data_IF_806512530928
#
_entry.id   IF_806512530928
#
_cell.length_a   1.000
_cell.length_b   1.000
_cell.length_c   1.000
_cell.angle_alpha   90.00
_cell.angle_beta   90.00
_cell.angle_gamma   90.00
#
_symmetry.space_group_name_H-M   'P 1'
#
loop_
_entity.id
_entity.type
_entity.pdbx_description
1 polymer ?
#
# COMPACT_ATOMS: atom_id res chain seq x y z
N UNK A 1 -1.00 -13.95 3.86
CA UNK A 1 -1.98 -13.20 4.35
C UNK A 1 -2.11 -13.71 5.60
N UNK A 2 -2.32 -12.73 6.86
CA UNK A 2 -2.28 -13.36 8.25
C UNK A 2 -3.97 -13.41 8.52
N UNK A 3 -4.60 -13.68 7.40
CA UNK A 3 -6.25 -14.31 8.04
C UNK A 3 -6.81 -15.39 7.49
N UNK A 4 -6.00 -15.89 6.69
CA UNK A 4 -6.38 -16.82 5.92
C UNK A 4 -6.73 -18.27 6.90
N UNK A 5 -6.21 -18.05 7.98
CA UNK A 5 -6.29 -19.28 9.07
C UNK A 5 -7.79 -19.28 9.51
N UNK A 6 -8.42 -17.76 10.03
CA UNK A 6 -9.60 -17.73 10.77
C UNK A 6 -10.47 -17.66 9.75
N UNK A 7 -10.33 -17.39 8.56
CA UNK A 7 -11.48 -17.25 7.06
C UNK A 7 -11.85 -18.68 7.17
N UNK A 8 -11.00 -19.46 7.15
CA UNK A 8 -11.23 -21.12 7.28
C UNK A 8 -12.18 -21.50 8.05
N UNK A 9 -11.50 -21.38 9.31
CA UNK A 9 -12.42 -21.40 10.81
C UNK A 9 -13.71 -20.90 10.83
N UNK A 10 -14.02 -20.34 10.52
CA UNK A 10 -15.17 -19.43 9.85
C UNK A 10 -16.45 -19.86 9.10
N UNK A 11 -15.76 -19.94 8.03
CA UNK A 11 -16.49 -20.69 6.52
C UNK A 11 -17.17 -21.55 7.01
N UNK A 12 -16.84 -22.90 7.67
CA UNK A 12 -17.29 -24.05 8.19
C UNK A 12 -19.19 -23.90 9.21
N UNK A 13 -19.02 -22.42 9.87
CA UNK A 13 -19.86 -21.90 10.78
C UNK A 13 -20.98 -21.33 10.02
N UNK A 14 -21.03 -20.92 8.63
CA UNK A 14 -21.83 -20.35 8.46
C UNK A 14 -23.03 -20.74 7.24
N UNK A 15 -24.07 -20.38 6.92
CA UNK A 15 -25.03 -21.11 6.56
C UNK A 15 -24.45 -21.82 5.12
N UNK A 16 -25.02 -23.06 4.78
CA UNK A 16 -24.79 -23.59 3.63
C UNK A 16 -25.51 -22.86 2.53
N UNK A 17 -26.60 -22.02 2.50
CA UNK A 17 -27.40 -21.60 1.42
C UNK A 17 -27.39 -20.27 1.87
N UNK A 18 -26.57 -19.45 1.50
CA UNK A 18 -26.38 -17.89 1.54
C UNK A 18 -25.62 -17.84 0.21
N UNK A 19 -26.05 -15.93 -0.13
CA UNK A 19 -25.54 -15.78 -1.64
C UNK A 19 -23.95 -15.19 -0.70
N UNK A 20 -22.85 -15.33 -1.52
CA UNK A 20 -21.76 -14.99 -1.20
C UNK A 20 -21.02 -14.10 -1.83
N UNK A 21 -20.69 -12.65 -1.83
CA UNK A 21 -19.85 -11.91 -2.32
C UNK A 21 -18.66 -11.70 -1.95
N UNK A 22 -17.56 -11.77 -3.44
CA UNK A 22 -16.21 -11.74 -2.89
C UNK A 22 -15.56 -10.31 -3.70
N UNK A 23 -14.92 -9.31 -3.21
CA UNK A 23 -14.23 -8.19 -3.86
C UNK A 23 -12.79 -8.55 -3.64
N UNK A 24 -11.97 -8.21 -4.21
CA UNK A 24 -10.52 -7.76 -4.08
C UNK A 24 -10.13 -7.06 -5.07
N UNK A 25 -9.10 -5.97 -4.92
CA UNK A 25 -8.12 -5.69 -6.00
C UNK A 25 -7.36 -6.63 -7.07
N UNK A 26 -6.57 -7.10 -6.44
CA UNK A 26 -5.46 -7.97 -6.80
C UNK A 26 -6.44 -9.95 -6.60
N UNK A 27 -6.47 -10.63 -7.59
CA UNK A 27 -6.70 -11.62 -7.82
C UNK A 27 -5.32 -12.73 -7.96
N UNK A 28 -4.10 -12.54 -6.87
CA UNK A 28 -3.60 -14.05 -7.08
C UNK A 28 -3.90 -15.40 -6.66
N UNK A 29 -3.13 -16.07 -7.73
CA UNK A 29 -3.57 -17.85 -7.30
C UNK A 29 -3.83 -18.31 -5.90
N UNK A 30 -3.75 -17.79 -5.02
CA UNK A 30 -3.69 -17.72 -3.37
C UNK A 30 -4.72 -17.49 -3.21
N UNK A 31 -5.59 -15.97 -3.52
CA UNK A 31 -6.54 -15.78 -3.11
C UNK A 31 -8.02 -16.06 -4.40
N UNK A 32 -7.50 -16.64 -5.57
CA UNK A 32 -8.84 -17.70 -6.27
C UNK A 32 -9.08 -18.66 -5.57
N UNK A 33 -7.34 -19.47 -5.58
CA UNK A 33 -7.57 -20.79 -4.43
C UNK A 33 -8.81 -20.79 -2.85
N UNK A 34 -8.46 -19.25 -2.70
CA UNK A 34 -9.26 -18.57 -1.32
C UNK A 34 -10.94 -18.74 -1.57
N UNK A 35 -11.18 -17.98 -3.06
CA UNK A 35 -12.59 -17.83 -3.03
C UNK A 35 -13.34 -19.14 -4.08
N UNK A 36 -12.58 -20.05 -4.44
CA UNK A 36 -13.31 -21.01 -5.18
C UNK A 36 -13.31 -21.61 -3.52
N UNK A 37 -13.03 -21.98 -2.45
CA UNK A 37 -13.36 -22.71 -1.41
C UNK A 37 -14.79 -21.77 -1.08
N UNK A 38 -15.52 -20.56 -1.02
CA UNK A 38 -16.48 -19.61 -0.53
C UNK A 38 -17.45 -19.26 -1.30
N UNK A 39 -17.27 -19.89 -2.54
CA UNK A 39 -18.08 -18.86 -3.77
C UNK A 39 -18.56 -20.71 -4.57
N UNK A 40 -20.11 -20.65 -5.05
CA UNK A 40 -20.52 -21.56 -5.90
C UNK A 40 -21.04 -21.40 -7.23
N UNK A 41 -20.30 -21.35 -8.40
CA UNK A 41 -20.94 -20.71 -9.76
C UNK A 41 -20.84 -19.30 -9.86
N UNK A 42 -19.87 -18.69 -9.41
CA UNK A 42 -19.71 -17.20 -9.24
C UNK A 42 -19.64 -16.62 -10.45
N UNK A 43 -20.68 -15.57 -10.79
CA UNK A 43 -20.57 -14.53 -11.75
C UNK A 43 -18.83 -13.87 -11.65
N UNK A 44 -18.43 -13.59 -12.36
CA UNK A 44 -16.37 -13.13 -12.60
C UNK A 44 -16.99 -11.88 -12.92
N UNK A 45 -16.97 -10.54 -12.58
CA UNK A 45 -16.93 -9.33 -12.92
C UNK A 45 -15.50 -8.81 -12.86
N UNK A 46 -14.86 -8.40 -13.86
CA UNK A 46 -13.48 -7.46 -13.78
C UNK A 46 -13.66 -6.31 -14.35
N UNK A 47 -12.71 -5.22 -13.35
CA UNK A 47 -13.19 -3.92 -14.01
C UNK A 47 -11.91 -3.28 -14.46
N UNK A 48 -10.77 -3.97 -14.34
CA UNK A 48 -9.25 -3.82 -14.81
C UNK A 48 -8.68 -4.83 -14.89
N UNK A 49 -8.23 -4.73 -16.31
CA UNK A 49 -6.76 -5.78 -16.43
C UNK A 49 -6.21 -6.50 -15.35
N UNK A 50 -6.19 -7.72 -15.04
CA UNK A 50 -5.05 -7.97 -13.85
C UNK A 50 -3.30 -7.87 -14.90
N UNK A 51 -3.24 -7.28 -14.04
CA UNK A 51 -1.51 -7.06 -13.78
C UNK A 51 -0.89 -6.50 -14.93
N UNK A 52 -1.72 -5.68 -15.79
CA UNK A 52 -1.06 -4.73 -16.88
C UNK A 52 0.04 -3.47 -16.25
N UNK A 53 0.79 -3.57 -16.48
CA UNK A 53 2.00 -2.39 -16.24
C UNK A 53 1.19 -1.30 -16.68
N UNK A 54 0.86 -0.13 -16.52
CA UNK A 54 0.40 1.23 -16.50
C UNK A 54 1.83 1.42 -17.75
N UNK A 55 1.47 1.57 -18.84
CA UNK A 55 2.82 1.69 -19.85
C UNK A 55 2.85 3.69 -20.01
N UNK A 56 2.29 4.12 -18.91
CA UNK A 56 2.82 5.99 -18.51
C UNK A 56 3.67 5.77 -17.47
N UNK A 57 4.23 4.43 -16.70
CA UNK A 57 5.19 4.88 -15.84
C UNK A 57 6.06 3.69 -15.90
N UNK A 58 7.06 5.51 -15.71
CA UNK A 58 8.53 4.75 -16.01
C UNK A 58 8.99 4.47 -14.59
N UNK A 59 9.83 3.28 -14.93
CA UNK A 59 10.18 2.45 -13.74
C UNK A 59 11.53 2.38 -13.91
N UNK A 60 12.02 1.96 -12.48
CA UNK A 60 13.80 2.41 -12.40
C UNK A 60 14.14 1.18 -11.06
N UNK A 61 15.23 0.50 -11.22
CA UNK A 61 15.29 0.25 -10.05
C UNK A 61 16.75 0.84 -9.59
N UNK A 62 17.21 1.26 -8.55
CA UNK A 62 18.39 1.43 -7.88
C UNK A 62 18.58 0.61 -7.18
N UNK A 63 20.31 -0.15 -6.93
CA UNK A 63 21.06 -0.77 -5.88
C UNK A 63 21.57 -0.11 -4.81
N UNK A 64 21.26 -0.22 -3.56
CA UNK A 64 21.61 0.24 -2.32
C UNK A 64 22.33 -0.26 -1.38
N UNK A 65 23.09 -0.31 -0.71
CA UNK A 65 23.12 -0.72 0.78
C UNK A 65 22.31 -0.56 1.64
N UNK A 66 22.14 -1.07 2.71
CA UNK A 66 20.74 -1.10 3.84
C UNK A 66 21.01 0.21 4.36
N UNK A 67 22.30 0.45 4.34
CA UNK A 67 23.26 1.83 5.49
C UNK A 67 22.69 3.25 4.66
N UNK A 68 22.86 2.85 3.26
CA UNK A 68 22.72 4.28 2.24
C UNK A 68 21.56 4.39 1.80
N UNK A 69 20.59 3.47 1.61
CA UNK A 69 19.16 3.69 1.33
C UNK A 69 18.81 5.29 2.13
N UNK A 70 19.05 5.44 2.97
CA UNK A 70 18.20 6.88 3.63
C UNK A 70 18.82 8.09 2.65
N UNK A 71 20.27 8.12 2.72
CA UNK A 71 21.16 8.76 2.27
C UNK A 71 20.31 8.76 0.46
N UNK A 72 20.17 8.34 -0.01
CA UNK A 72 20.45 8.15 -1.41
C UNK A 72 18.72 8.10 -1.76
N UNK A 73 17.83 8.13 -0.87
CA UNK A 73 16.34 8.84 -0.85
C UNK A 73 16.31 10.18 -0.82
N UNK A 74 17.39 10.98 0.38
CA UNK A 74 17.51 12.36 0.48
C UNK A 74 18.12 12.71 -0.87
N UNK A 75 19.02 12.25 -1.65
CA UNK A 75 19.46 12.90 -2.35
C UNK A 75 18.15 13.42 -3.80
N UNK A 76 17.55 11.93 -4.49
CA UNK A 76 16.96 11.89 -5.06
C UNK A 76 15.43 12.69 -4.78
N UNK A 77 15.23 13.09 -3.39
CA UNK A 77 14.25 13.87 -3.13
C UNK A 77 14.49 15.25 -3.61
N UNK A 78 15.82 15.67 -3.31
CA UNK A 78 16.60 17.04 -3.48
C UNK A 78 17.02 17.13 -5.02
N UNK A 79 16.86 16.36 -5.67
CA UNK A 79 17.06 16.30 -7.14
C UNK A 79 15.67 17.01 -7.85
N UNK A 80 14.20 16.29 -7.63
CA UNK A 80 12.90 16.98 -8.11
C UNK A 80 12.55 17.62 -6.98
N UNK A 81 12.81 19.14 -6.60
CA UNK A 81 11.78 19.41 -4.91
C UNK A 81 10.80 20.02 -5.89
N UNK A 82 10.28 20.15 -7.02
CA UNK A 82 9.20 20.67 -7.25
C UNK A 82 7.98 18.92 -7.21
N UNK A 83 8.32 17.80 -7.16
CA UNK A 83 7.23 16.37 -7.36
C UNK A 83 6.90 16.51 -5.77
N UNK A 84 5.68 15.78 -6.01
CA UNK A 84 5.17 15.26 -4.97
C UNK A 84 5.38 13.63 -5.13
N UNK A 85 5.58 13.51 -4.15
CA UNK A 85 6.18 11.43 -3.92
C UNK A 85 5.49 11.09 -2.95
N UNK A 86 5.37 9.75 -2.99
CA UNK A 86 5.11 8.27 -2.41
C UNK A 86 6.41 7.97 -2.15
N UNK A 87 6.28 7.44 -0.31
CA UNK A 87 7.96 6.59 0.18
C UNK A 87 6.81 5.25 0.66
N UNK A 88 6.84 4.26 0.04
CA UNK A 88 6.27 3.04 0.55
C UNK A 88 7.34 2.51 1.66
N UNK A 89 7.27 2.27 2.78
CA UNK A 89 8.27 1.65 3.66
C UNK A 89 7.50 0.01 4.07
N UNK A 90 8.03 -1.10 4.08
CA UNK A 90 7.28 -2.21 4.56
C UNK A 90 6.66 -2.73 6.33
N UNK A 91 7.35 -1.62 6.72
CA UNK A 91 6.65 -1.77 8.23
C UNK A 91 6.31 -0.43 8.51
N UNK A 92 5.41 0.25 9.62
CA UNK A 92 4.83 1.41 10.45
C UNK A 92 5.96 2.33 11.03
N UNK A 93 6.75 1.81 11.60
CA UNK A 93 7.86 2.29 12.50
C UNK A 93 9.05 2.60 11.34
N UNK A 94 9.37 2.07 10.41
CA UNK A 94 10.16 2.43 8.91
C UNK A 94 9.57 3.34 8.69
N UNK A 95 8.39 3.90 8.24
CA UNK A 95 7.98 4.57 7.90
C UNK A 95 8.06 6.34 8.88
N UNK A 96 7.83 6.02 10.00
CA UNK A 96 7.69 6.86 10.67
C UNK A 96 9.65 7.58 11.00
N UNK A 97 10.19 6.74 10.96
CA UNK A 97 11.68 6.48 10.83
C UNK A 97 12.34 7.50 9.71
N UNK A 98 11.83 7.01 8.57
CA UNK A 98 12.08 7.59 7.12
C UNK A 98 11.48 8.93 7.04
N UNK A 99 10.54 9.48 7.82
CA UNK A 99 9.67 10.50 7.96
C UNK A 99 10.71 11.51 8.66
N UNK A 100 10.87 11.36 9.78
CA UNK A 100 12.03 11.90 10.72
C UNK A 100 13.38 12.20 9.93
N UNK A 101 13.88 11.40 9.58
CA UNK A 101 15.40 11.68 8.80
C UNK A 101 15.15 12.55 7.75
N UNK A 102 14.06 12.85 7.11
CA UNK A 102 13.71 13.42 5.82
C UNK A 102 13.29 15.10 6.69
N UNK A 103 12.92 14.88 7.05
CA UNK A 103 12.81 16.55 8.28
C UNK A 103 14.12 17.04 8.59
N UNK A 104 14.94 15.51 9.30
CA UNK A 104 16.68 16.41 9.76
C UNK A 104 16.79 16.47 8.78
N UNK A 105 16.86 16.26 7.18
CA UNK A 105 17.53 16.58 6.08
C UNK A 105 16.88 17.75 5.44
N UNK A 106 15.90 18.66 6.05
CA UNK A 106 15.32 19.60 5.49
C UNK A 106 13.79 19.47 4.63
N UNK A 107 13.56 18.30 5.01
CA UNK A 107 12.94 17.81 3.73
C UNK A 107 11.56 17.48 4.32
N UNK A 108 10.22 18.52 4.06
CA UNK A 108 8.91 17.77 5.06
C UNK A 108 8.44 16.57 4.40
N UNK A 109 8.13 15.55 5.49
CA UNK A 109 7.55 14.31 4.95
C UNK A 109 7.11 13.64 6.05
N UNK A 110 5.38 13.19 5.86
CA UNK A 110 4.78 13.30 6.85
C UNK A 110 4.16 11.33 6.31
N UNK A 111 4.36 10.43 7.43
CA UNK A 111 3.93 9.26 7.46
C UNK A 111 2.56 8.94 7.78
N UNK A 112 1.81 8.29 6.81
CA UNK A 112 0.91 7.69 7.09
C UNK A 112 0.37 6.21 6.99
N UNK A 113 0.29 5.63 8.36
CA UNK A 113 -0.36 4.28 8.51
C UNK A 113 -1.15 3.80 9.90
N UNK A 114 -1.50 2.58 9.84
CA UNK A 114 -2.56 2.11 11.00
C UNK A 114 -2.43 2.59 12.71
N UNK A 115 -1.20 3.07 13.01
CA UNK A 115 -0.83 3.40 14.20
C UNK A 115 -1.15 4.95 14.29
N UNK A 116 -1.61 5.93 13.19
CA UNK A 116 -1.78 6.82 13.14
C UNK A 116 -3.39 7.35 13.55
N UNK A 117 -3.69 8.66 14.27
CA UNK A 117 -5.36 8.67 14.65
C UNK A 117 -6.07 8.69 13.24
N UNK A 118 -6.92 8.81 12.51
CA UNK A 118 -7.52 8.96 11.81
C UNK A 118 -7.62 10.78 11.55
N UNK A 119 -7.91 11.71 12.46
CA UNK A 119 -7.59 13.08 11.86
C UNK A 119 -6.22 13.97 11.42
N UNK A 120 -5.02 12.82 12.17
CA UNK A 120 -3.67 12.70 12.15
C UNK A 120 -3.57 12.31 10.11
N UNK A 121 -4.16 11.03 10.10
CA UNK A 121 -3.66 10.41 8.45
C UNK A 121 -4.82 11.91 7.53
N UNK A 122 -5.95 12.00 7.98
CA UNK A 122 -6.60 13.09 6.85
C UNK A 122 -5.72 14.39 7.01
N UNK A 123 -5.27 15.21 7.77
CA UNK A 123 -4.27 16.29 8.22
C UNK A 123 -3.10 15.85 6.75
N UNK A 124 -2.14 14.82 6.73
CA UNK A 124 -1.50 14.07 6.13
C UNK A 124 -1.51 14.30 4.61
N UNK A 125 -3.17 13.90 4.02
CA UNK A 125 -3.59 13.56 3.31
C UNK A 125 -4.05 14.83 2.57
N UNK A 126 -4.12 15.96 3.12
CA UNK A 126 -4.76 17.17 2.93
C UNK A 126 -3.68 17.70 2.75
N UNK A 127 -2.76 17.46 3.50
CA UNK A 127 -1.43 18.79 2.91
C UNK A 127 -0.52 18.04 1.86
N UNK A 128 -0.74 16.80 1.56
CA UNK A 128 -0.18 16.48 0.16
C UNK A 128 -1.03 16.64 -0.80
N UNK A 129 -2.15 16.62 -0.80
CA UNK A 129 -3.16 17.28 -1.44
C UNK A 129 -2.90 18.61 -2.26
N UNK A 130 -2.77 19.69 -1.35
CA UNK A 130 -2.35 20.85 -1.31
C UNK A 130 -1.01 21.12 -1.49
N UNK A 131 -0.39 20.35 -1.53
CA UNK A 131 1.51 20.91 -1.85
C UNK A 131 2.30 20.76 -0.16
N UNK A 132 1.38 21.60 0.59
CA UNK A 132 1.71 21.59 1.86
C UNK A 132 3.13 21.02 2.35
N UNK A 133 2.69 19.68 1.97
CA UNK A 133 4.21 18.74 2.61
C UNK A 133 3.78 17.43 0.87
N UNK A 134 5.24 17.81 0.47
CA UNK A 134 5.06 16.66 -0.85
C UNK A 134 5.60 15.11 -0.80
N UNK A 135 5.97 14.74 0.17
CA UNK A 135 6.28 13.61 0.35
C UNK A 135 5.75 12.55 1.55
#
# INVERSE_FOLDING_TARGET
>A
MGFIHDIRRILPLLPRERQTLFFSATMPDDIVKLANTMLRNPAHVTVTPPASVVETIRQSVLFAEKAEKRTLLASLLRERPESSVLVFSRTKHGADRIARILTKAGIEGRAIHGDKSQGARERAMNDFRSGACRV
#
